data_IF_470205698538
#
_entry.id   IF_470205698538
#
_cell.length_a   1.000
_cell.length_b   1.000
_cell.length_c   1.000
_cell.angle_alpha   90.00
_cell.angle_beta   90.00
_cell.angle_gamma   90.00
#
_symmetry.space_group_name_H-M   'P 1'
#
loop_
_entity.id
_entity.type
_entity.pdbx_description
1 polymer ?
#
# COMPACT_ATOMS: atom_id res chain seq x y z
N UNK A 1 -8.66 33.09 45.05
CA UNK A 1 -9.57 32.34 43.91
C UNK A 1 -9.00 32.25 42.87
N UNK A 2 -8.26 31.81 41.97
CA UNK A 2 -7.75 31.88 41.12
C UNK A 2 -7.05 30.47 40.55
N UNK A 3 -7.09 29.60 39.32
CA UNK A 3 -6.63 28.93 38.61
C UNK A 3 -6.24 27.18 39.44
N UNK A 4 -6.54 25.86 39.03
CA UNK A 4 -5.85 25.50 37.56
C UNK A 4 -6.77 24.82 37.26
N UNK A 5 -6.69 24.98 35.31
CA UNK A 5 -7.60 24.32 34.08
C UNK A 5 -7.15 22.70 34.49
N UNK A 6 -8.11 21.79 34.96
CA UNK A 6 -8.22 20.46 33.99
C UNK A 6 -8.58 20.41 33.04
N UNK A 7 -8.30 19.93 31.82
CA UNK A 7 -7.51 18.29 31.86
C UNK A 7 -7.18 18.13 30.36
N UNK A 8 -5.72 17.17 30.45
CA UNK A 8 -5.06 17.14 29.01
C UNK A 8 -5.95 16.72 28.05
N UNK A 9 -5.89 17.63 27.10
CA UNK A 9 -6.41 16.97 25.87
C UNK A 9 -5.21 16.05 25.19
N UNK A 10 -5.52 14.69 24.93
CA UNK A 10 -4.57 13.25 24.35
C UNK A 10 -3.61 13.97 23.15
N UNK A 11 -2.55 14.23 23.33
CA UNK A 11 -1.32 14.26 21.96
C UNK A 11 -1.02 12.44 21.92
N UNK A 12 -0.97 11.62 23.03
CA UNK A 12 -0.22 10.35 22.94
C UNK A 12 -0.68 9.53 21.88
N UNK A 13 -2.42 9.71 22.21
CA UNK A 13 -3.46 8.56 21.59
C UNK A 13 -3.31 9.03 20.23
N UNK A 14 -3.15 9.76 19.28
CA UNK A 14 -2.77 10.30 17.91
C UNK A 14 -1.88 9.67 17.53
N UNK A 15 -0.46 9.38 18.16
CA UNK A 15 0.75 8.65 18.08
C UNK A 15 0.55 7.52 18.63
N UNK A 16 -0.24 6.87 19.42
CA UNK A 16 -0.51 5.50 19.48
C UNK A 16 -1.10 4.70 18.16
N UNK A 17 -2.01 5.53 17.72
CA UNK A 17 -2.95 4.55 16.61
C UNK A 17 -1.95 5.28 15.31
N UNK A 18 -1.15 5.92 15.18
CA UNK A 18 -0.13 5.82 13.63
C UNK A 18 0.69 4.54 13.97
N UNK A 19 1.00 4.04 15.41
CA UNK A 19 2.04 3.62 15.58
C UNK A 19 1.06 1.70 15.73
N UNK A 20 -0.39 2.03 15.67
CA UNK A 20 -1.01 0.71 15.64
C UNK A 20 -1.73 0.40 14.43
N UNK A 21 -1.83 1.58 13.95
CA UNK A 21 -2.73 1.11 12.73
C UNK A 21 -2.07 1.55 11.42
N UNK A 22 -1.50 0.93 10.47
CA UNK A 22 -0.88 1.15 9.26
C UNK A 22 -2.42 1.62 8.26
N UNK A 23 -2.61 2.62 7.97
CA UNK A 23 -3.47 2.17 6.45
C UNK A 23 -2.78 1.61 5.12
N UNK A 24 -3.77 0.96 4.30
CA UNK A 24 -3.30 0.67 3.15
C UNK A 24 -2.17 1.33 2.18
N UNK A 25 -2.48 2.25 2.26
CA UNK A 25 -2.10 3.84 1.64
C UNK A 25 -0.81 3.83 2.43
N UNK A 26 -0.49 3.68 3.95
CA UNK A 26 0.75 4.71 4.48
C UNK A 26 1.76 2.86 4.00
N UNK A 27 1.23 2.00 4.61
CA UNK A 27 2.00 0.46 3.94
C UNK A 27 2.51 0.53 2.52
N UNK A 28 1.73 1.10 2.01
CA UNK A 28 2.00 0.92 0.32
C UNK A 28 3.19 1.96 0.52
N UNK A 29 3.58 3.16 0.88
CA UNK A 29 4.19 4.34 0.51
C UNK A 29 5.31 3.74 1.28
N UNK A 30 5.21 3.27 2.63
CA UNK A 30 6.62 3.02 3.68
C UNK A 30 7.07 1.70 3.25
N UNK A 31 6.59 1.09 2.39
CA UNK A 31 7.55 -0.35 2.09
C UNK A 31 7.45 -0.22 0.71
N UNK A 32 7.66 0.83 -0.29
CA UNK A 32 7.55 0.63 -1.74
C UNK A 32 8.98 -0.26 -2.15
N UNK A 33 10.29 0.12 -1.84
CA UNK A 33 11.06 -0.61 -1.86
C UNK A 33 11.39 -2.09 -2.24
N UNK A 34 10.88 -2.51 -0.98
CA UNK A 34 10.49 -3.55 -0.49
C UNK A 34 9.65 -4.59 -1.32
N UNK A 35 8.37 -4.07 -1.48
CA UNK A 35 7.63 -4.53 -2.34
C UNK A 35 8.06 -4.83 -4.37
N UNK A 36 9.02 -3.68 -4.64
CA UNK A 36 9.65 -3.54 -5.88
C UNK A 36 10.51 -4.80 -5.70
N UNK A 37 11.29 -5.04 -4.83
CA UNK A 37 12.55 -5.77 -4.51
C UNK A 37 11.77 -7.33 -4.79
N UNK A 38 10.59 -7.18 -3.78
CA UNK A 38 10.21 -8.91 -3.22
C UNK A 38 9.26 -9.80 -3.94
N UNK A 39 8.19 -8.35 -4.57
CA UNK A 39 6.94 -8.93 -4.83
C UNK A 39 7.18 -9.69 -6.43
N UNK A 40 6.64 -10.91 -6.13
CA UNK A 40 7.21 -11.83 -7.28
C UNK A 40 5.92 -12.29 -8.45
N UNK A 41 4.35 -12.02 -7.80
CA UNK A 41 3.09 -11.36 -8.05
C UNK A 41 2.84 -10.55 -8.88
N UNK A 42 3.46 -9.93 -9.74
CA UNK A 42 3.49 -8.27 -9.92
C UNK A 42 2.48 -8.30 -11.23
N UNK A 43 2.63 -9.28 -12.18
CA UNK A 43 1.60 -8.95 -13.17
C UNK A 43 0.33 -9.89 -12.93
N UNK A 44 0.04 -10.95 -11.91
CA UNK A 44 -0.74 -11.60 -11.44
C UNK A 44 -1.73 -10.51 -10.47
N UNK A 45 -1.26 -9.79 -9.94
CA UNK A 45 -1.97 -8.53 -9.42
C UNK A 45 -2.47 -6.94 -10.30
N UNK A 46 -1.38 -7.31 -10.81
CA UNK A 46 -1.81 -5.97 -12.61
C UNK A 46 -2.89 -6.27 -12.90
N UNK A 47 -3.49 -7.85 -13.18
CA UNK A 47 -4.28 -8.07 -14.18
C UNK A 47 -5.72 -8.31 -13.30
N UNK A 48 -5.84 -8.75 -12.14
CA UNK A 48 -6.65 -8.19 -10.79
C UNK A 48 -7.42 -7.16 -11.15
N UNK A 49 -6.46 -5.72 -10.40
CA UNK A 49 -6.15 -4.52 -10.76
C UNK A 49 -7.17 -4.25 -12.24
N UNK A 50 -6.48 -4.42 -12.89
CA UNK A 50 -6.88 -4.18 -14.43
C UNK A 50 -8.72 -4.63 -15.37
N UNK A 51 -8.68 -6.48 -14.28
CA UNK A 51 -10.24 -7.15 -14.42
C UNK A 51 -11.08 -6.30 -13.68
N UNK A 52 -10.91 -5.56 -12.64
CA UNK A 52 -11.57 -4.74 -11.73
C UNK A 52 -11.91 -2.74 -12.15
N UNK A 53 -11.13 -3.06 -13.82
CA UNK A 53 -11.27 -1.47 -14.11
C UNK A 53 -10.45 -0.48 -12.94
N UNK A 54 -9.80 -0.96 -11.95
CA UNK A 54 -9.00 -0.11 -10.94
C UNK A 54 -7.80 0.67 -11.77
N UNK A 55 -7.02 -0.27 -12.80
CA UNK A 55 -5.56 0.85 -13.64
C UNK A 55 -6.77 0.91 -14.98
N UNK A 56 -5.68 1.67 -15.58
CA UNK A 56 -6.45 2.23 -16.97
C UNK A 56 -5.40 0.84 -17.74
N UNK A 57 -5.98 1.08 -19.19
CA UNK A 57 -5.19 -0.12 -20.33
C UNK A 57 -3.99 0.20 -20.77
N UNK A 58 -3.62 1.88 -20.66
CA UNK A 58 -2.41 2.46 -20.78
C UNK A 58 -1.44 2.10 -19.98
N UNK A 59 -1.65 2.11 -18.22
CA UNK A 59 -0.51 1.96 -17.51
C UNK A 59 -0.52 1.00 -16.96
N UNK A 60 -1.51 -0.18 -17.55
CA UNK A 60 -1.53 -1.45 -17.85
C UNK A 60 -0.76 -2.56 -18.28
N UNK A 61 -0.47 -1.86 -19.83
CA UNK A 61 0.33 -2.22 -21.12
C UNK A 61 1.58 -1.80 -20.34
N UNK A 62 2.44 -0.71 -20.34
CA UNK A 62 3.64 -0.18 -19.86
C UNK A 62 3.72 -1.24 -18.49
N UNK A 63 3.10 -1.34 -17.55
CA UNK A 63 3.63 -2.48 -16.35
C UNK A 63 3.83 -3.72 -17.32
N UNK A 64 2.81 -4.07 -18.28
CA UNK A 64 2.87 -5.40 -18.87
C UNK A 64 4.28 -5.93 -19.78
N UNK A 65 4.82 -4.28 -20.22
CA UNK A 65 5.53 -4.51 -21.35
C UNK A 65 7.11 -4.30 -20.66
N UNK A 66 7.10 -3.66 -19.55
CA UNK A 66 8.72 -3.23 -18.88
C UNK A 66 9.04 -5.12 -18.63
N UNK A 67 10.79 -4.62 -18.46
CA UNK A 67 11.45 -5.85 -17.89
C UNK A 67 12.71 -4.78 -17.08
N UNK A 68 13.50 -5.64 -15.94
CA UNK A 68 12.58 -6.57 -15.54
C UNK A 68 11.45 -6.63 -14.39
N UNK A 69 11.22 -7.62 -13.66
CA UNK A 69 10.05 -7.51 -13.08
C UNK A 69 9.85 -6.61 -11.69
N UNK A 70 11.11 -5.80 -11.23
CA UNK A 70 11.16 -4.86 -10.41
C UNK A 70 10.86 -3.42 -11.51
N UNK A 71 10.85 -3.20 -12.30
CA UNK A 71 10.24 -2.48 -12.78
C UNK A 71 8.96 -2.23 -13.61
N UNK A 72 8.38 -3.67 -13.48
CA UNK A 72 6.63 -3.43 -13.69
C UNK A 72 6.27 -3.28 -12.03
N UNK A 73 7.31 -3.65 -10.96
CA UNK A 73 6.70 -3.43 -9.77
C UNK A 73 6.69 -1.82 -9.46
N UNK A 74 7.87 -1.11 -9.89
CA UNK A 74 8.18 -0.11 -9.87
C UNK A 74 6.45 1.01 -10.59
N UNK A 75 6.05 0.68 -11.92
CA UNK A 75 5.20 0.87 -12.83
C UNK A 75 3.81 0.90 -12.30
N UNK A 76 4.01 -0.26 -11.80
CA UNK A 76 2.34 -0.85 -11.07
C UNK A 76 2.46 0.29 -9.39
N UNK A 77 2.92 0.48 -9.21
CA UNK A 77 3.34 1.28 -7.57
C UNK A 77 2.71 2.87 -8.04
N UNK A 78 3.39 3.37 -9.96
CA UNK A 78 3.09 4.83 -10.14
C UNK A 78 1.67 4.70 -10.67
N UNK A 79 1.17 3.14 -11.20
CA UNK A 79 -0.45 3.57 -11.78
C UNK A 79 -1.30 3.38 -10.00
N UNK A 80 -0.94 2.83 -8.88
CA UNK A 80 -1.52 3.31 -7.66
C UNK A 80 -1.26 4.16 -7.14
N UNK A 81 -0.45 4.83 -7.56
CA UNK A 81 -0.30 6.60 -6.57
C UNK A 81 -1.63 7.28 -7.15
N UNK A 82 -1.98 7.32 -8.95
CA UNK A 82 -2.95 7.84 -9.72
C UNK A 82 -4.02 7.10 -9.39
N UNK A 83 -4.43 6.29 -9.17
CA UNK A 83 -5.41 5.63 -8.71
C UNK A 83 -5.96 5.61 -7.09
N UNK A 84 -5.37 6.62 -6.25
CA UNK A 84 -5.42 6.43 -5.15
C UNK A 84 -5.69 5.48 -3.89
N UNK A 85 -5.85 5.97 -2.82
CA UNK A 85 -6.16 4.99 -1.34
C UNK A 85 -7.01 4.00 -2.04
N UNK A 86 -8.64 3.73 -2.52
CA UNK A 86 -9.28 2.87 -3.00
C UNK A 86 -8.16 1.86 -3.83
N UNK A 87 -7.76 2.16 -4.70
CA UNK A 87 -6.47 1.20 -5.56
C UNK A 87 -5.57 0.73 -4.70
N UNK A 88 -4.85 1.08 -3.70
CA UNK A 88 -3.80 1.03 -2.62
C UNK A 88 -4.42 0.07 -1.77
N UNK A 89 -6.38 -0.36 -1.45
CA UNK A 89 -6.95 -0.72 -0.51
C UNK A 89 -6.54 -2.35 -1.24
N UNK A 90 -7.03 -2.41 -2.37
CA UNK A 90 -7.20 -3.33 -3.22
C UNK A 90 -5.99 -3.81 -3.85
N UNK A 91 -4.94 -3.16 -3.80
CA UNK A 91 -3.95 -4.05 -4.14
C UNK A 91 -3.28 -4.79 -2.93
N UNK A 92 -3.45 -3.71 -1.91
CA UNK A 92 -2.69 -4.43 -0.26
C UNK A 92 -3.34 -5.82 0.09
N UNK A 93 -4.73 -5.94 -0.25
CA UNK A 93 -6.04 -6.84 0.16
C UNK A 93 -5.37 -8.32 -0.97
N UNK A 94 -4.88 -7.87 -2.51
CA UNK A 94 -4.20 -8.82 -3.61
C UNK A 94 -2.95 -9.47 -3.24
N UNK A 95 -2.04 -8.53 -2.23
CA UNK A 95 -0.86 -8.90 -1.89
C UNK A 95 -0.75 -9.52 -0.63
N UNK A 96 -2.04 -9.79 0.01
CA UNK A 96 -2.35 -10.72 1.01
C UNK A 96 -2.61 -12.06 0.68
N UNK A 97 -3.54 -12.33 -0.14
CA UNK A 97 -3.53 -13.44 -0.68
C UNK A 97 -2.95 -14.01 -1.86
N UNK A 98 -1.97 -13.43 -2.37
CA UNK A 98 -0.85 -13.97 -2.98
C UNK A 98 0.61 -14.36 -2.62
N UNK A 99 0.68 -12.75 -1.46
CA UNK A 99 2.40 -13.14 -1.28
C UNK A 99 1.94 -12.75 0.51
N UNK A 100 1.42 -13.39 1.47
CA UNK A 100 0.92 -13.32 2.42
C UNK A 100 1.90 -13.49 3.25
N UNK A 101 3.36 -14.32 3.17
CA UNK A 101 4.45 -14.02 3.94
C UNK A 101 4.98 -12.83 4.15
N UNK A 102 5.36 -12.06 2.76
CA UNK A 102 6.08 -10.55 2.83
C UNK A 102 5.08 -9.57 3.47
N UNK A 103 3.99 -9.80 3.49
CA UNK A 103 2.64 -8.78 4.13
C UNK A 103 2.66 -8.99 5.78
N UNK A 104 2.67 -10.57 6.15
CA UNK A 104 3.02 -10.75 7.80
C UNK A 104 4.96 -10.05 8.00
N UNK A 105 5.58 -9.81 6.97
CA UNK A 105 6.88 -9.29 7.78
C UNK A 105 7.03 -8.21 7.28
N UNK A 106 6.05 -6.99 6.46
CA UNK A 106 6.17 -6.27 6.55
C UNK A 106 5.67 -4.90 7.21
N UNK A 107 4.42 -5.64 7.80
CA UNK A 107 3.33 -5.21 8.41
C UNK A 107 2.19 -6.18 8.62
N UNK A 108 2.41 -6.92 9.76
CA UNK A 108 1.56 -7.99 10.41
C UNK A 108 0.33 -7.63 10.67
N UNK A 109 -0.15 -6.04 10.92
CA UNK A 109 -1.26 -5.48 11.42
C UNK A 109 -1.85 -5.02 10.11
N UNK A 110 -1.33 -5.10 9.03
CA UNK A 110 -2.48 -4.92 7.69
C UNK A 110 -3.49 -5.67 7.21
#
# INVERSE_FOLDING_TARGET
>A
MQSTNSEYGTPYLTNLKHLLFQSETEFVNTHRDKLIERVSSVMAIADSLKSKDMINGEMYSKVHAAEPREEKMRLLLDALDSGGAAVKAEFCRLLKEKERYLVNELGPHL
#
